data_IF_619378517019
#
_entry.id   IF_619378517019
#
_cell.length_a   1.000
_cell.length_b   1.000
_cell.length_c   1.000
_cell.angle_alpha   90.00
_cell.angle_beta   90.00
_cell.angle_gamma   90.00
#
_symmetry.space_group_name_H-M   'P 1'
#
loop_
_entity.id
_entity.type
_entity.pdbx_description
1 polymer ?
#
# COMPACT_ATOMS: atom_id res chain seq x y z
N UNK A 1 -13.13 41.29 -31.53
CA UNK A 1 -14.49 40.49 -31.32
C UNK A 1 -13.46 38.87 -31.44
N UNK A 2 -13.06 37.77 -30.47
CA UNK A 2 -12.42 36.69 -30.62
C UNK A 2 -13.41 35.85 -30.35
N UNK A 3 -14.01 34.66 -31.25
CA UNK A 3 -14.75 34.03 -31.35
C UNK A 3 -14.77 32.95 -30.18
N UNK A 4 -16.04 33.35 -29.64
CA UNK A 4 -16.40 31.85 -28.31
C UNK A 4 -16.09 30.10 -29.09
N UNK A 5 -15.07 29.74 -29.19
CA UNK A 5 -15.38 28.21 -29.03
C UNK A 5 -16.51 27.55 -28.56
N UNK A 6 -17.16 26.84 -28.78
CA UNK A 6 -18.41 26.38 -28.21
C UNK A 6 -17.80 24.89 -27.44
N UNK A 7 -18.26 24.71 -26.27
CA UNK A 7 -17.92 23.51 -25.05
C UNK A 7 -19.12 23.36 -25.41
N UNK A 8 -18.80 22.08 -26.44
CA UNK A 8 -20.54 21.26 -26.52
C UNK A 8 -19.84 19.71 -26.43
N UNK A 9 -19.31 18.76 -25.66
CA UNK A 9 -19.13 17.47 -26.04
C UNK A 9 -19.50 16.71 -24.63
N UNK A 10 -20.76 16.32 -24.14
CA UNK A 10 -21.26 15.09 -23.78
C UNK A 10 -20.87 14.40 -22.74
N UNK A 11 -21.98 14.86 -21.81
CA UNK A 11 -22.44 13.57 -20.59
C UNK A 11 -22.67 12.40 -20.96
N UNK A 12 -21.41 11.46 -20.73
CA UNK A 12 -21.98 9.89 -20.74
C UNK A 12 -21.55 9.71 -19.44
N UNK A 13 -23.07 9.46 -19.30
CA UNK A 13 -23.44 7.85 -18.25
C UNK A 13 -22.63 7.73 -16.95
N UNK A 14 -23.45 8.69 -15.91
CA UNK A 14 -23.68 7.80 -14.62
C UNK A 14 -24.45 6.29 -14.96
N UNK A 15 -23.91 5.27 -14.72
CA UNK A 15 -24.31 3.84 -14.59
C UNK A 15 -23.49 2.83 -14.66
N UNK A 16 -22.21 2.81 -13.99
CA UNK A 16 -21.71 1.61 -13.50
C UNK A 16 -21.43 1.34 -12.07
N UNK A 17 -22.89 0.05 -12.44
CA UNK A 17 -22.91 -0.44 -11.07
C UNK A 17 -21.59 -0.76 -10.32
N UNK A 18 -22.57 -0.52 -8.77
CA UNK A 18 -21.76 -0.63 -7.78
C UNK A 18 -21.49 -2.43 -7.34
N UNK A 19 -20.64 -3.21 -8.17
CA UNK A 19 -20.32 -4.06 -7.75
C UNK A 19 -19.03 -4.38 -6.87
N UNK A 20 -19.20 -3.21 -5.84
CA UNK A 20 -17.70 -3.78 -5.13
C UNK A 20 -17.98 -4.95 -3.69
N UNK A 21 -18.57 -5.65 -4.48
CA UNK A 21 -18.35 -7.29 -3.85
C UNK A 21 -17.11 -7.05 -3.01
N UNK A 22 -17.43 -6.94 -1.32
CA UNK A 22 -16.43 -6.66 -0.24
C UNK A 22 -15.66 -7.81 0.10
N UNK A 23 -14.85 -7.96 -1.44
CA UNK A 23 -13.14 -8.70 -1.23
C UNK A 23 -12.87 -7.16 -0.08
N UNK A 24 -12.69 -7.60 0.93
CA UNK A 24 -11.42 -7.29 2.26
C UNK A 24 -10.53 -7.86 1.40
N UNK A 25 -8.83 -6.72 0.86
CA UNK A 25 -8.29 -7.19 0.18
C UNK A 25 -7.44 -7.96 1.01
N UNK A 26 -7.48 -9.78 0.53
CA UNK A 26 -6.13 -10.58 1.57
C UNK A 26 -5.89 -9.68 1.49
N UNK A 27 -4.82 -9.05 2.96
CA UNK A 27 -3.92 -8.02 3.41
C UNK A 27 -2.39 -8.63 3.07
N UNK A 28 -2.55 -8.60 1.40
CA UNK A 28 -1.24 -9.05 0.92
C UNK A 28 0.15 -8.33 1.60
N UNK A 29 0.80 -9.00 2.80
CA UNK A 29 2.04 -8.68 2.73
C UNK A 29 2.84 -7.73 2.68
N UNK A 30 3.13 -5.98 3.01
CA UNK A 30 3.67 -5.28 2.21
C UNK A 30 5.15 -5.10 2.75
N UNK A 31 5.98 -5.00 2.20
CA UNK A 31 7.39 -5.40 2.33
C UNK A 31 7.48 -3.61 2.39
N UNK A 32 8.46 -3.45 3.43
CA UNK A 32 8.31 -1.59 4.33
C UNK A 32 9.66 -1.49 4.24
N UNK A 33 10.95 -2.77 4.63
CA UNK A 33 12.18 -2.49 4.68
C UNK A 33 13.05 -3.62 4.19
N UNK A 34 14.16 -3.81 4.38
CA UNK A 34 15.10 -4.71 4.29
C UNK A 34 16.26 -4.13 5.44
N UNK A 35 16.67 -4.97 6.51
CA UNK A 35 17.92 -4.52 7.49
C UNK A 35 18.76 -6.18 7.10
N UNK A 36 20.14 -5.35 8.01
CA UNK A 36 21.14 -5.99 7.92
C UNK A 36 20.98 -7.27 9.42
N UNK A 37 20.28 -6.54 10.48
CA UNK A 37 20.37 -7.29 11.67
C UNK A 37 18.40 -7.34 12.08
N UNK A 38 18.57 -8.55 12.79
CA UNK A 38 17.29 -8.61 13.42
C UNK A 38 16.78 -7.81 14.42
N UNK A 39 17.65 -7.53 15.67
CA UNK A 39 17.59 -6.27 16.00
C UNK A 39 16.74 -5.16 15.94
N UNK A 40 17.51 -4.96 14.45
CA UNK A 40 17.06 -3.57 13.53
C UNK A 40 15.63 -3.58 13.05
N UNK A 41 15.55 -4.96 12.70
CA UNK A 41 14.10 -4.66 12.09
C UNK A 41 13.10 -5.05 12.86
N UNK A 42 13.15 -5.72 13.81
CA UNK A 42 12.07 -5.91 15.11
C UNK A 42 11.79 -4.17 16.00
N UNK A 43 13.12 -3.39 15.61
CA UNK A 43 12.63 -1.84 16.62
C UNK A 43 12.32 -1.56 15.82
N UNK A 44 12.44 -1.16 14.37
CA UNK A 44 11.64 -0.51 13.34
C UNK A 44 10.12 -1.12 13.32
N UNK A 45 10.16 -2.66 13.30
CA UNK A 45 8.63 -2.76 13.52
C UNK A 45 7.79 -2.65 14.41
N UNK A 46 8.54 -2.78 15.52
CA UNK A 46 7.36 -2.53 17.21
C UNK A 46 7.56 -0.88 16.92
N UNK A 47 8.04 0.15 16.33
CA UNK A 47 8.37 1.70 16.49
C UNK A 47 6.99 1.76 15.49
N UNK A 48 6.73 0.97 14.27
CA UNK A 48 5.44 1.81 13.58
C UNK A 48 4.32 0.83 13.92
N UNK A 49 3.75 -0.09 14.44
CA UNK A 49 3.03 -0.31 15.20
C UNK A 49 2.85 0.88 16.29
N UNK A 50 3.94 0.88 17.81
CA UNK A 50 3.53 1.74 18.31
C UNK A 50 2.85 3.63 17.95
N UNK A 51 3.45 4.10 16.68
CA UNK A 51 2.84 4.98 15.67
C UNK A 51 1.55 5.03 15.15
N UNK A 52 1.09 3.45 15.00
CA UNK A 52 -0.11 3.28 13.99
C UNK A 52 0.17 3.38 12.75
N UNK A 53 1.33 3.28 12.66
CA UNK A 53 1.64 3.17 10.65
C UNK A 53 1.01 1.66 9.97
N UNK A 54 1.24 0.47 10.77
CA UNK A 54 0.84 -0.84 10.59
C UNK A 54 0.13 -1.61 11.84
N UNK A 55 -0.82 -2.65 11.49
CA UNK A 55 -1.26 -3.12 12.66
C UNK A 55 -0.31 -4.37 13.15
N UNK A 56 0.55 -4.86 12.56
CA UNK A 56 1.38 -5.75 12.66
C UNK A 56 2.81 -5.98 11.64
N UNK A 57 3.82 -6.67 12.10
CA UNK A 57 4.66 -6.96 11.15
C UNK A 57 5.99 -8.18 11.48
N UNK A 58 6.25 -8.75 10.14
CA UNK A 58 7.19 -9.95 10.08
C UNK A 58 8.43 -8.94 9.90
N UNK A 59 9.60 -10.31 10.25
CA UNK A 59 10.91 -9.68 10.15
C UNK A 59 11.32 -11.40 9.25
N UNK A 60 11.45 -11.75 8.28
CA UNK A 60 11.93 -12.76 7.30
C UNK A 60 13.18 -12.73 7.43
N UNK A 61 14.26 -13.94 7.57
CA UNK A 61 15.29 -13.97 6.84
C UNK A 61 15.65 -14.44 5.58
N UNK A 62 15.42 -13.34 4.68
CA UNK A 62 16.05 -14.01 3.22
C UNK A 62 17.61 -14.50 3.13
N UNK A 63 18.06 -15.33 2.97
CA UNK A 63 19.50 -15.99 2.25
C UNK A 63 20.36 -15.72 1.22
N UNK A 64 19.17 -15.47 0.25
CA UNK A 64 19.78 -14.94 -0.74
C UNK A 64 20.52 -13.70 -0.64
N UNK A 65 19.51 -13.14 0.11
CA UNK A 65 20.31 -11.38 -0.07
C UNK A 65 21.25 -11.03 1.46
N UNK A 66 21.07 -11.62 2.33
CA UNK A 66 21.64 -11.82 4.14
C UNK A 66 21.07 -10.86 4.38
N UNK A 67 19.73 -10.06 4.50
CA UNK A 67 18.93 -9.29 5.06
C UNK A 67 17.88 -9.59 5.74
N UNK A 68 17.20 -9.33 6.54
CA UNK A 68 15.72 -9.14 7.32
C UNK A 68 14.89 -8.45 6.60
N UNK A 69 13.99 -9.20 5.82
CA UNK A 69 12.55 -8.40 5.17
C UNK A 69 11.63 -8.14 5.97
N UNK A 70 11.23 -6.74 6.23
CA UNK A 70 9.98 -6.44 7.08
C UNK A 70 9.13 -6.64 6.76
N UNK A 71 7.89 -7.31 6.60
CA UNK A 71 7.05 -6.96 6.09
C UNK A 71 5.56 -6.33 6.88
N UNK A 72 4.32 -6.07 6.41
CA UNK A 72 2.97 -5.45 7.53
C UNK A 72 2.01 -6.00 6.74
#
# INVERSE_FOLDING_TARGET
MRKARAVLISAVMVLGVSLTIGATPAQAEKLVGAFRDYSECQRIGSHGVAQGWWEGYSCVWESRYRYYFLYT
#
